data_IF_896085823552
#
_entry.id   IF_896085823552
#
_cell.length_a   1.000
_cell.length_b   1.000
_cell.length_c   1.000
_cell.angle_alpha   90.00
_cell.angle_beta   90.00
_cell.angle_gamma   90.00
#
_symmetry.space_group_name_H-M   'P 1'
#
loop_
_entity.id
_entity.type
_entity.pdbx_description
1 polymer ?
#
# COMPACT_ATOMS: atom_id res chain seq x y z
N UNK A 1 -31.30 -31.20 -2.58
CA UNK A 1 -30.93 -29.15 -2.91
C UNK A 1 -30.03 -29.16 -3.85
N UNK A 2 -30.99 -28.06 -5.30
CA UNK A 2 -30.17 -27.48 -5.92
C UNK A 2 -29.06 -26.85 -6.17
N UNK A 3 -28.31 -26.68 -6.99
CA UNK A 3 -26.60 -26.52 -7.06
C UNK A 3 -27.26 -24.47 -6.84
N UNK A 4 -27.61 -24.33 -6.92
CA UNK A 4 -28.56 -22.62 -6.93
C UNK A 4 -28.63 -22.35 -5.42
N UNK A 5 -29.07 -23.25 -4.49
CA UNK A 5 -29.31 -23.11 -2.87
C UNK A 5 -27.72 -22.96 -2.19
N UNK A 6 -27.20 -23.87 -2.56
CA UNK A 6 -25.20 -23.71 -2.18
C UNK A 6 -24.52 -22.78 -2.40
N UNK A 7 -24.68 -21.91 -3.71
CA UNK A 7 -23.90 -21.18 -4.28
C UNK A 7 -24.42 -20.05 -2.75
N UNK A 8 -25.99 -20.02 -2.94
CA UNK A 8 -26.59 -18.64 -2.30
C UNK A 8 -26.14 -18.31 -1.00
N UNK A 9 -26.14 -19.68 -0.05
CA UNK A 9 -25.42 -19.45 0.86
C UNK A 9 -24.09 -19.18 1.32
N UNK A 10 -23.13 -19.89 0.18
CA UNK A 10 -21.82 -18.89 0.37
C UNK A 10 -21.66 -17.76 0.09
N UNK A 11 -22.70 -17.26 -0.78
CA UNK A 11 -22.35 -16.00 -1.13
C UNK A 11 -23.48 -14.52 0.16
N UNK A 12 -23.86 -15.22 0.89
CA UNK A 12 -24.43 -14.78 2.19
C UNK A 12 -23.23 -15.13 3.55
N UNK A 13 -22.50 -16.12 3.79
CA UNK A 13 -21.60 -16.62 4.63
C UNK A 13 -20.18 -15.50 4.13
N UNK A 14 -19.50 -15.33 2.86
CA UNK A 14 -18.74 -14.52 2.45
C UNK A 14 -19.81 -12.84 2.59
N UNK A 15 -20.62 -12.46 2.70
CA UNK A 15 -20.94 -10.80 3.44
C UNK A 15 -21.17 -11.19 4.03
N UNK A 16 -21.50 -11.37 5.11
CA UNK A 16 -21.56 -11.85 6.59
C UNK A 16 -20.00 -11.48 7.26
N UNK A 17 -18.68 -12.39 6.68
CA UNK A 17 -17.61 -12.46 7.28
C UNK A 17 -17.07 -11.11 6.76
N UNK A 18 -17.25 -10.55 5.42
CA UNK A 18 -16.49 -9.32 5.20
C UNK A 18 -17.17 -7.71 6.25
N UNK A 19 -18.61 -7.98 6.42
CA UNK A 19 -19.07 -7.27 7.58
C UNK A 19 -18.57 -7.18 8.60
N UNK A 20 -18.19 -8.44 9.19
CA UNK A 20 -17.34 -8.89 10.38
C UNK A 20 -16.09 -7.84 10.85
N UNK A 21 -15.42 -8.22 9.59
CA UNK A 21 -14.32 -7.40 9.44
C UNK A 21 -13.97 -5.84 9.16
N UNK A 22 -15.35 -5.60 8.49
CA UNK A 22 -15.45 -4.05 8.78
C UNK A 22 -15.85 -3.11 9.73
N UNK A 23 -16.54 -4.59 10.22
CA UNK A 23 -17.05 -3.38 11.80
C UNK A 23 -15.75 -3.78 12.84
N UNK A 24 -15.11 -4.61 12.67
CA UNK A 24 -13.78 -4.87 13.42
C UNK A 24 -12.91 -3.49 13.48
N UNK A 25 -12.42 -3.01 11.99
CA UNK A 25 -11.46 -2.14 11.46
C UNK A 25 -12.20 -0.90 11.80
N UNK A 26 -13.92 -0.45 12.15
CA UNK A 26 -13.98 0.38 12.09
C UNK A 26 -13.92 1.22 13.57
N UNK A 27 -14.39 -0.31 14.39
CA UNK A 27 -13.78 -0.01 16.05
C UNK A 27 -12.50 0.02 16.25
N UNK A 28 -11.39 -0.46 15.79
CA UNK A 28 -10.12 -0.08 15.67
C UNK A 28 -9.58 1.44 15.53
N UNK A 29 -10.00 1.58 14.42
CA UNK A 29 -9.98 2.89 13.99
C UNK A 29 -10.78 4.02 15.39
N UNK A 30 -11.78 4.10 15.39
CA UNK A 30 -11.97 4.98 16.56
C UNK A 30 -11.56 4.21 18.13
N UNK A 31 -10.93 3.56 18.46
CA UNK A 31 -10.18 3.26 19.63
C UNK A 31 -9.15 4.29 19.31
N UNK A 32 -8.26 4.20 18.27
CA UNK A 32 -6.90 4.57 17.69
C UNK A 32 -7.52 6.14 17.92
N UNK A 33 -8.16 6.68 17.50
CA UNK A 33 -8.62 8.32 17.66
C UNK A 33 -7.85 8.47 15.87
N UNK A 34 -8.09 10.02 16.01
CA UNK A 34 -7.65 10.83 14.29
C UNK A 34 -8.58 10.20 13.10
N UNK A 35 -7.73 10.41 12.26
CA UNK A 35 -7.91 10.30 11.03
C UNK A 35 -7.76 8.97 10.10
N UNK A 36 -8.63 7.32 10.05
CA UNK A 36 -7.91 6.69 9.68
C UNK A 36 -8.89 6.43 7.92
N UNK A 37 -7.92 5.55 7.58
CA UNK A 37 -8.37 5.03 6.28
C UNK A 37 -7.36 3.92 5.83
N UNK A 38 -8.64 2.79 5.31
CA UNK A 38 -7.64 1.14 4.90
C UNK A 38 -8.47 1.10 4.06
N UNK A 39 -7.76 0.16 3.08
CA UNK A 39 -8.12 0.05 1.84
C UNK A 39 -7.10 -1.52 1.80
N UNK A 40 -7.57 -2.89 1.58
CA UNK A 40 -7.55 -4.44 1.28
C UNK A 40 -7.77 -5.13 0.47
N UNK A 41 -7.28 -5.62 -0.31
CA UNK A 41 -7.76 -6.69 -1.75
C UNK A 41 -6.29 -8.06 -1.07
N UNK A 42 -8.03 -8.69 -1.48
CA UNK A 42 -7.42 -10.57 -1.61
C UNK A 42 -6.34 -10.55 -2.69
N UNK A 43 -5.53 -11.38 -2.46
CA UNK A 43 -4.78 -11.27 -3.56
C UNK A 43 -5.55 -12.29 -4.82
N UNK A 44 -5.74 -12.92 -4.52
CA UNK A 44 -5.87 -14.44 -5.20
C UNK A 44 -7.65 -14.21 -5.54
N UNK A 45 -8.64 -13.85 -4.76
CA UNK A 45 -9.59 -13.73 -4.62
C UNK A 45 -10.49 -12.52 -5.30
N UNK A 46 -9.49 -11.54 -5.09
CA UNK A 46 -9.93 -9.69 -5.66
C UNK A 46 -11.06 -9.28 -4.83
N UNK A 47 -11.42 -10.25 -3.60
CA UNK A 47 -12.03 -9.20 -2.76
C UNK A 47 -11.99 -7.78 -1.87
N UNK A 48 -12.12 -7.02 -1.90
CA UNK A 48 -12.02 -5.54 -1.26
C UNK A 48 -12.68 -5.38 -0.41
N UNK A 49 -11.66 -4.64 0.82
CA UNK A 49 -12.55 -4.12 2.09
C UNK A 49 -12.10 -2.89 2.07
N UNK A 50 -13.01 -1.86 2.19
CA UNK A 50 -12.35 -0.19 2.57
C UNK A 50 -13.13 0.53 3.93
N UNK A 51 -12.14 1.34 4.54
CA UNK A 51 -12.55 2.31 5.35
C UNK A 51 -12.32 3.84 4.57
N UNK A 52 -13.13 4.92 4.67
CA UNK A 52 -12.84 6.13 3.89
C UNK A 52 -12.16 6.13 2.92
N UNK A 53 -11.91 5.24 1.68
CA UNK A 53 -11.23 4.81 -0.09
C UNK A 53 -11.02 5.98 -0.03
N UNK A 54 -11.69 7.27 -0.13
CA UNK A 54 -11.44 8.58 -0.72
C UNK A 54 -10.43 9.44 0.03
N UNK A 55 -10.39 9.47 1.25
CA UNK A 55 -9.53 10.51 1.87
C UNK A 55 -8.50 10.30 1.57
N UNK A 56 -7.98 11.51 1.56
CA UNK A 56 -6.45 12.27 1.35
C UNK A 56 -5.41 11.94 2.49
N UNK A 57 -4.54 11.19 2.56
CA UNK A 57 -3.44 11.17 3.76
C UNK A 57 -2.10 11.62 3.01
N UNK A 58 -0.78 11.92 3.18
CA UNK A 58 0.12 12.06 3.30
C UNK A 58 1.02 11.16 2.69
N UNK A 59 1.67 10.78 1.91
CA UNK A 59 2.12 9.39 1.26
C UNK A 59 3.33 9.21 2.42
N UNK A 60 4.10 10.46 2.69
CA UNK A 60 5.43 9.94 3.61
C UNK A 60 6.31 9.49 3.05
N UNK A 61 7.02 8.14 3.25
CA UNK A 61 8.07 7.33 2.82
C UNK A 61 7.13 6.43 2.04
N UNK A 62 6.02 6.54 1.77
CA UNK A 62 5.11 5.31 1.29
C UNK A 62 5.36 5.51 -0.47
N UNK A 63 5.63 6.59 -0.43
CA UNK A 63 5.61 7.46 -2.36
C UNK A 63 6.87 6.58 -2.98
N UNK A 64 8.30 5.76 -2.36
CA UNK A 64 9.28 5.58 -3.03
C UNK A 64 9.07 4.08 -3.13
N UNK A 65 7.61 3.53 -2.80
CA UNK A 65 7.25 2.23 -3.62
C UNK A 65 6.60 2.65 -5.06
N UNK A 66 6.04 3.75 -5.25
CA UNK A 66 5.55 4.17 -6.66
C UNK A 66 6.64 4.66 -7.47
N UNK A 67 7.31 5.32 -7.01
CA UNK A 67 8.77 5.76 -7.24
C UNK A 67 9.77 4.65 -7.74
N UNK A 68 9.63 3.15 -7.08
CA UNK A 68 10.53 2.52 -7.17
C UNK A 68 9.99 1.78 -8.53
N UNK A 69 8.63 1.52 -8.35
CA UNK A 69 8.36 0.89 -9.91
C UNK A 69 8.29 1.47 -11.19
N UNK A 70 8.35 2.73 -10.84
CA UNK A 70 8.73 3.69 -12.44
C UNK A 70 9.98 3.55 -12.94
N UNK A 71 11.50 3.62 -11.82
CA UNK A 71 12.63 3.42 -11.80
C UNK A 71 12.56 2.10 -12.91
N UNK A 72 11.99 1.51 -12.17
CA UNK A 72 12.13 0.01 -12.58
C UNK A 72 11.22 -0.08 -13.94
N UNK A 73 10.71 0.27 -14.06
CA UNK A 73 9.60 0.47 -15.79
C UNK A 73 10.70 1.49 -16.62
N UNK A 74 11.34 2.35 -16.37
CA UNK A 74 12.10 3.22 -16.67
C UNK A 74 13.49 2.54 -17.25
N UNK A 75 14.35 1.67 -16.41
CA UNK A 75 14.91 0.99 -16.86
C UNK A 75 15.00 -0.55 -17.97
N UNK A 76 13.70 -0.80 -17.54
CA UNK A 76 12.82 -1.92 -18.90
C UNK A 76 12.90 -1.18 -20.29
N UNK A 77 12.74 0.12 -19.99
CA UNK A 77 12.84 0.72 -21.49
C UNK A 77 14.04 1.56 -21.96
N UNK A 78 15.39 1.11 -21.40
CA UNK A 78 16.54 1.84 -21.48
C UNK A 78 16.77 3.04 -20.95
N UNK A 79 15.71 3.83 -20.54
CA UNK A 79 15.78 4.82 -20.26
C UNK A 79 17.09 5.49 -19.28
N UNK A 80 16.75 4.42 -17.68
CA UNK A 80 18.23 4.28 -16.81
C UNK A 80 18.46 3.32 -16.41
N UNK A 81 20.13 3.22 -16.10
CA UNK A 81 20.55 2.13 -15.67
C UNK A 81 20.92 2.35 -14.28
N UNK A 82 20.44 0.76 -13.44
CA UNK A 82 20.52 0.83 -12.62
C UNK A 82 22.16 0.83 -11.33
N UNK A 83 22.99 0.63 -12.83
CA UNK A 83 24.42 0.62 -12.73
C UNK A 83 24.82 1.99 -12.19
N UNK A 84 24.10 3.16 -12.97
CA UNK A 84 24.58 4.22 -12.91
C UNK A 84 25.25 5.28 -11.67
N UNK A 85 26.29 5.91 -11.74
CA UNK A 85 26.51 6.06 -10.55
C UNK A 85 26.44 7.42 -10.30
N UNK A 86 25.47 7.77 -9.07
CA UNK A 86 25.18 9.32 -8.86
C UNK A 86 26.17 9.87 -7.70
N UNK A 87 26.92 10.89 -7.79
CA UNK A 87 27.82 11.80 -6.96
C UNK A 87 26.34 11.81 -5.71
N UNK A 88 26.80 11.91 -4.56
CA UNK A 88 26.08 12.21 -3.22
C UNK A 88 26.41 13.39 -2.67
N UNK A 89 25.81 14.58 -2.94
CA UNK A 89 26.50 15.74 -2.87
C UNK A 89 26.12 16.05 -1.29
N UNK A 90 26.68 16.92 -0.57
CA UNK A 90 26.33 17.62 0.60
C UNK A 90 25.01 17.77 1.26
N UNK A 91 24.43 18.47 0.13
CA UNK A 91 23.08 19.16 0.29
C UNK A 91 22.30 18.48 0.16
N UNK A 92 22.65 16.69 -0.46
CA UNK A 92 21.40 15.51 -0.75
C UNK A 92 21.03 14.95 0.31
N UNK A 93 21.85 15.20 1.44
CA UNK A 93 21.85 14.11 2.67
C UNK A 93 21.25 15.39 3.44
N UNK A 94 19.75 14.55 4.06
CA UNK A 94 18.91 15.42 4.60
C UNK A 94 18.85 14.02 5.86
N UNK A 95 17.29 14.76 6.85
CA UNK A 95 16.93 14.13 7.90
C UNK A 95 16.40 12.80 7.26
N UNK A 96 16.10 11.39 7.85
CA UNK A 96 15.74 10.55 7.38
C UNK A 96 16.30 9.78 5.69
N UNK A 97 17.46 10.13 5.50
CA UNK A 97 18.13 9.68 4.29
C UNK A 97 18.97 8.40 4.50
N UNK A 98 18.67 7.96 5.75
CA UNK A 98 19.06 6.41 5.96
C UNK A 98 20.37 6.26 6.10
N UNK A 99 20.70 4.89 4.47
CA UNK A 99 22.28 4.45 4.25
C UNK A 99 22.73 5.74 3.82
N UNK A 100 22.09 6.58 3.01
CA UNK A 100 22.93 7.54 2.91
C UNK A 100 23.68 8.56 3.57
N UNK A 101 23.59 8.35 5.36
CA UNK A 101 24.34 9.00 5.81
C UNK A 101 25.69 8.11 6.37
N UNK A 102 25.69 6.88 6.08
CA UNK A 102 26.89 6.13 6.39
C UNK A 102 27.73 6.36 5.10
N UNK A 103 27.45 7.20 4.02
CA UNK A 103 28.26 7.52 2.47
C UNK A 103 29.04 8.43 2.87
N UNK A 104 30.37 9.17 2.64
CA UNK A 104 31.19 10.16 2.34
C UNK A 104 30.46 10.83 1.42
N UNK A 105 30.30 11.89 1.04
CA UNK A 105 30.27 12.49 -0.54
C UNK A 105 31.33 12.57 -1.20
N UNK A 106 30.96 12.57 -2.29
CA UNK A 106 32.45 12.41 -3.17
C UNK A 106 32.41 11.54 -4.57
#
# INVERSE_FOLDING_TARGET
>A
MSDESVAAMADVEERSEKQILLTAIQREARLAGGRWAVSAIGCESGEEISLHPDDLFPAASVIKVPLLAALYAARDTGLVSLDEVRELRQEDVVGGSGVLLELHPG
#
